data_IF_767857637063
#
_entry.id   IF_767857637063
#
_cell.length_a   1.000
_cell.length_b   1.000
_cell.length_c   1.000
_cell.angle_alpha   90.00
_cell.angle_beta   90.00
_cell.angle_gamma   90.00
#
_symmetry.space_group_name_H-M   'P 1'
#
loop_
_entity.id
_entity.type
_entity.pdbx_description
1 polymer ?
#
# COMPACT_ATOMS: atom_id res chain seq x y z
N UNK A 1 22.99 -20.63 42.92
CA UNK A 1 23.48 -20.44 40.95
C UNK A 1 23.04 -19.14 40.36
N UNK A 2 23.36 -18.38 40.72
CA UNK A 2 23.13 -16.82 39.85
C UNK A 2 22.58 -16.59 38.26
N UNK A 3 21.67 -15.85 38.38
CA UNK A 3 21.63 -15.38 37.08
C UNK A 3 20.58 -16.20 35.92
N UNK A 4 19.49 -15.98 36.08
CA UNK A 4 18.77 -15.62 34.64
C UNK A 4 17.06 -14.94 34.79
N UNK A 5 17.73 -13.36 34.76
CA UNK A 5 16.31 -12.42 34.54
C UNK A 5 16.96 -11.10 34.08
N UNK A 6 17.82 -11.21 32.87
CA UNK A 6 17.74 -10.40 31.77
C UNK A 6 17.67 -10.17 30.48
N UNK A 7 16.58 -10.98 30.10
CA UNK A 7 17.20 -11.18 28.48
C UNK A 7 15.35 -11.03 27.77
N UNK A 8 14.53 -10.53 28.56
CA UNK A 8 12.98 -10.67 28.41
C UNK A 8 12.48 -9.27 27.69
N UNK A 9 13.12 -8.02 28.40
CA UNK A 9 12.93 -6.70 27.64
C UNK A 9 13.97 -6.25 26.63
N UNK A 10 14.54 -6.90 26.28
CA UNK A 10 15.14 -6.00 25.02
C UNK A 10 14.95 -7.06 24.03
N UNK A 11 14.15 -8.09 23.71
CA UNK A 11 13.45 -9.07 22.35
C UNK A 11 12.50 -8.27 22.54
N UNK A 12 11.10 -7.81 23.53
CA UNK A 12 9.91 -6.94 23.13
C UNK A 12 10.13 -5.68 22.51
N UNK A 13 11.24 -5.04 23.15
CA UNK A 13 11.65 -3.33 22.35
C UNK A 13 12.10 -3.77 20.56
N UNK A 14 12.96 -4.82 20.53
CA UNK A 14 13.46 -4.67 18.40
C UNK A 14 12.03 -5.47 17.97
N UNK A 15 11.38 -5.57 18.86
CA UNK A 15 9.83 -6.09 17.95
C UNK A 15 8.72 -5.21 17.55
N UNK A 16 8.98 -4.78 18.59
CA UNK A 16 8.13 -3.24 18.93
C UNK A 16 8.69 -2.17 18.02
N UNK A 17 9.60 -1.66 17.86
CA UNK A 17 10.13 -1.24 17.10
C UNK A 17 10.36 -1.87 14.90
N UNK A 18 10.42 -3.17 15.12
CA UNK A 18 10.53 -2.99 13.69
C UNK A 18 8.71 -3.74 13.19
N UNK A 19 7.76 -3.32 13.96
CA UNK A 19 6.89 -3.23 14.00
C UNK A 19 6.33 -2.22 13.65
N UNK A 20 6.86 -0.84 14.35
CA UNK A 20 6.62 0.42 13.87
C UNK A 20 7.25 0.83 12.46
N UNK A 21 8.38 0.58 12.14
CA UNK A 21 9.15 0.95 11.44
C UNK A 21 8.81 0.41 10.10
N UNK A 22 8.17 -0.84 9.91
CA UNK A 22 7.24 -1.66 8.77
C UNK A 22 6.06 -0.71 8.67
N UNK A 23 5.29 -0.33 9.76
CA UNK A 23 3.85 -0.10 9.43
C UNK A 23 3.95 1.99 9.43
N UNK A 24 5.10 2.63 9.56
CA UNK A 24 4.78 3.64 9.00
C UNK A 24 5.99 3.99 7.50
N UNK A 25 6.63 2.66 7.27
CA UNK A 25 7.51 3.14 6.18
C UNK A 25 6.28 2.35 5.23
N UNK A 26 5.71 1.24 5.20
CA UNK A 26 4.64 0.86 4.35
C UNK A 26 3.52 2.29 4.02
N UNK A 27 3.41 2.92 5.16
CA UNK A 27 2.15 3.87 5.38
C UNK A 27 2.78 5.06 4.61
N UNK A 28 4.38 5.30 4.90
CA UNK A 28 4.83 7.03 3.88
C UNK A 28 5.19 6.30 2.46
N UNK A 29 5.23 5.28 1.89
CA UNK A 29 5.40 4.43 0.87
C UNK A 29 4.21 5.00 0.00
N UNK A 30 3.33 4.14 0.60
CA UNK A 30 1.61 4.40 -0.22
C UNK A 30 1.03 5.63 0.09
N UNK A 31 1.34 6.25 1.08
CA UNK A 31 1.12 7.85 0.88
C UNK A 31 1.58 8.45 -0.30
N UNK A 32 2.87 8.49 -0.67
CA UNK A 32 3.85 8.95 -1.80
C UNK A 32 3.37 8.58 -3.22
N UNK A 33 3.12 7.20 -3.27
CA UNK A 33 3.20 7.00 -4.81
C UNK A 33 1.40 7.49 -4.77
N UNK A 34 0.30 7.68 -3.59
CA UNK A 34 -0.39 7.54 -3.87
C UNK A 34 -0.88 9.32 -4.52
N UNK A 35 -0.29 10.29 -3.36
CA UNK A 35 -0.11 11.87 -3.67
C UNK A 35 0.31 12.03 -5.39
N UNK A 36 1.35 10.96 -6.25
CA UNK A 36 2.11 11.27 -6.97
C UNK A 36 1.06 10.94 -8.42
N UNK A 37 -0.21 9.79 -8.32
CA UNK A 37 -1.40 9.86 -9.52
C UNK A 37 -2.22 10.54 -9.58
N UNK A 38 -1.85 11.30 -8.56
CA UNK A 38 -2.96 13.09 -9.34
C UNK A 38 -1.94 13.54 -10.45
N UNK A 39 -0.80 13.17 -10.84
CA UNK A 39 0.28 13.75 -11.64
C UNK A 39 -0.47 13.26 -13.08
N UNK A 40 -0.08 14.11 -14.21
CA UNK A 40 -0.42 13.64 -15.47
C UNK A 40 0.43 12.84 -15.96
N UNK A 41 1.87 12.62 -15.70
CA UNK A 41 2.65 12.19 -15.75
C UNK A 41 2.76 10.40 -15.46
N UNK A 42 1.87 10.23 -14.18
CA UNK A 42 1.72 8.95 -13.17
C UNK A 42 0.82 8.45 -14.17
N UNK A 43 -0.70 9.31 -14.58
CA UNK A 43 -1.59 8.92 -14.89
C UNK A 43 -1.53 7.97 -16.40
N UNK A 44 -1.04 8.52 -17.35
CA UNK A 44 -0.21 7.80 -18.44
C UNK A 44 0.63 6.79 -18.83
N UNK A 45 1.47 6.85 -17.26
CA UNK A 45 2.65 5.52 -17.42
C UNK A 45 1.58 4.51 -16.34
N UNK A 46 -0.03 4.45 -15.75
CA UNK A 46 -0.74 3.16 -15.02
C UNK A 46 -1.27 2.84 -16.42
N UNK A 47 -1.61 3.92 -17.39
CA UNK A 47 -2.52 3.56 -17.99
C UNK A 47 -2.30 1.69 -18.86
N UNK A 48 -1.63 1.87 -19.27
CA UNK A 48 -1.12 0.40 -20.14
C UNK A 48 -1.12 -0.66 -19.11
N UNK A 49 -0.94 -0.65 -18.02
CA UNK A 49 -1.19 -1.77 -16.36
C UNK A 49 -2.64 -1.80 -16.21
N UNK A 50 -3.34 -0.77 -16.38
CA UNK A 50 -4.39 -0.74 -15.96
C UNK A 50 -5.25 -1.32 -17.62
N UNK A 51 -4.87 -0.96 -18.21
CA UNK A 51 -5.76 -1.94 -20.06
C UNK A 51 -5.32 -2.96 -20.13
N UNK A 52 -3.93 -3.44 -19.63
CA UNK A 52 -3.81 -4.71 -20.33
C UNK A 52 -4.48 -6.03 -18.81
N UNK A 53 -5.27 -5.14 -17.36
CA UNK A 53 -5.43 -5.95 -16.24
C UNK A 53 -6.42 -6.22 -16.63
N UNK A 54 -6.74 -8.16 -16.72
CA UNK A 54 -8.08 -8.45 -17.04
C UNK A 54 -9.62 -8.02 -16.46
N UNK A 55 -9.80 -7.48 -15.18
CA UNK A 55 -10.61 -7.31 -14.40
C UNK A 55 -10.82 -5.57 -14.94
N UNK A 56 -10.05 -5.10 -15.20
CA UNK A 56 -10.49 -3.67 -15.45
C UNK A 56 -9.93 -3.06 -16.93
N UNK A 57 -9.45 -3.84 -17.93
CA UNK A 57 -9.40 -3.69 -19.33
C UNK A 57 -10.65 -2.70 -19.99
N UNK A 58 -11.94 -2.55 -19.39
CA UNK A 58 -12.93 -1.69 -19.89
C UNK A 58 -13.13 -0.56 -19.03
N UNK A 59 -11.95 0.14 -18.18
CA UNK A 59 -12.04 1.27 -17.45
C UNK A 59 -12.12 2.42 -17.90
N UNK A 60 -11.04 2.50 -18.92
CA UNK A 60 -11.05 3.50 -19.63
C UNK A 60 -12.44 3.52 -20.99
N UNK A 61 -12.70 2.32 -21.38
CA UNK A 61 -14.31 2.70 -22.09
C UNK A 61 -15.42 3.69 -21.01
N UNK A 62 -15.50 4.12 -20.21
CA UNK A 62 -16.54 4.74 -18.89
C UNK A 62 -15.66 5.85 -18.31
N UNK A 63 -14.25 5.61 -17.86
CA UNK A 63 -13.37 7.01 -17.47
C UNK A 63 -12.16 7.40 -17.78
N UNK A 64 -12.47 8.60 -17.41
CA UNK A 64 -10.96 9.53 -18.18
C UNK A 64 -9.46 8.66 -17.33
N UNK A 65 -8.44 8.84 -18.26
CA UNK A 65 -7.32 8.53 -17.56
C UNK A 65 -6.64 8.64 -16.56
N UNK A 66 -7.05 9.87 -16.01
CA UNK A 66 -6.63 10.59 -14.81
C UNK A 66 -7.78 10.44 -14.05
N UNK A 67 -8.55 10.46 -14.40
CA UNK A 67 -9.69 9.84 -13.44
C UNK A 67 -9.62 8.15 -12.56
N UNK A 68 -8.97 7.59 -13.24
CA UNK A 68 -8.33 6.32 -12.39
C UNK A 68 -7.57 6.38 -11.77
N UNK A 69 -6.56 7.46 -12.50
CA UNK A 69 -4.99 7.13 -11.69
C UNK A 69 -5.70 8.06 -10.30
N UNK A 70 -6.35 9.04 -10.62
CA UNK A 70 -6.75 9.94 -8.70
C UNK A 70 -7.70 8.37 -8.40
N UNK A 71 -8.62 7.97 -8.49
CA UNK A 71 -8.77 6.82 -7.75
C UNK A 71 -8.26 5.69 -7.15
N UNK A 72 -7.29 5.68 -7.86
CA UNK A 72 -6.36 4.50 -7.67
C UNK A 72 -5.71 5.05 -6.49
N UNK A 73 -4.83 6.46 -6.69
CA UNK A 73 -4.40 7.09 -5.43
C UNK A 73 -5.10 7.70 -4.47
N UNK A 74 -6.27 7.87 -4.29
CA UNK A 74 -7.34 8.40 -3.38
C UNK A 74 -7.06 7.05 -2.43
N UNK A 75 -7.12 5.35 -3.60
CA UNK A 75 -7.78 4.44 -2.30
C UNK A 75 -5.93 4.35 -1.78
N UNK A 76 -5.18 4.35 -1.92
CA UNK A 76 -3.38 4.34 -1.77
C UNK A 76 -3.47 5.19 -0.52
N UNK A 77 -4.16 6.31 -0.85
CA UNK A 77 -3.91 7.86 0.81
C UNK A 77 -5.08 7.28 1.56
N UNK A 78 -5.76 6.49 1.56
CA UNK A 78 -6.69 6.12 2.73
C UNK A 78 -6.23 4.89 3.45
N UNK A 79 -5.48 4.17 2.52
CA UNK A 79 -4.59 2.85 3.28
C UNK A 79 -3.55 3.63 4.22
N UNK A 80 -2.71 4.39 3.62
CA UNK A 80 -1.57 4.80 3.91
C UNK A 80 -2.25 5.67 5.48
N UNK A 81 -3.15 6.49 5.85
CA UNK A 81 -3.70 7.23 6.62
C UNK A 81 -4.11 5.74 7.38
N UNK A 82 -5.20 4.60 6.70
CA UNK A 82 -5.75 3.78 7.70
C UNK A 82 -4.53 3.03 8.57
N UNK A 83 -3.13 2.78 7.85
CA UNK A 83 -2.48 2.61 8.65
C UNK A 83 -1.83 3.11 9.74
N UNK A 84 -1.39 4.54 9.31
CA UNK A 84 -1.20 5.56 10.29
C UNK A 84 -2.01 5.51 12.05
N UNK A 85 -3.26 5.13 11.49
CA UNK A 85 -4.19 5.46 12.67
C UNK A 85 -4.33 4.04 13.30
N UNK A 86 -3.96 2.66 12.64
CA UNK A 86 -4.02 1.71 13.36
C UNK A 86 -2.90 1.57 14.09
N UNK A 87 -2.50 2.45 14.44
CA UNK A 87 -0.75 2.60 15.27
C UNK A 87 -1.68 2.69 16.89
N UNK A 88 -2.65 3.64 16.61
CA UNK A 88 -3.46 3.68 17.44
C UNK A 88 -4.76 2.84 18.04
N UNK A 89 -5.17 3.02 17.32
CA UNK A 89 -6.80 2.03 17.19
C UNK A 89 -6.91 0.57 16.37
N UNK A 90 -6.70 -0.57 17.14
CA UNK A 90 -6.84 -1.99 16.93
C UNK A 90 -7.46 -2.69 15.63
N UNK A 91 -8.56 -2.03 15.81
CA UNK A 91 -9.81 -2.18 15.48
C UNK A 91 -9.07 -2.25 13.68
N UNK A 92 -8.45 -0.54 13.49
CA UNK A 92 -7.98 -0.48 12.30
C UNK A 92 -6.93 -1.34 11.23
N UNK A 93 -6.36 -2.13 12.31
CA UNK A 93 -5.14 -3.19 11.67
C UNK A 93 -5.81 -3.81 11.03
N UNK A 94 -6.50 -4.52 10.91
CA UNK A 94 -6.90 -5.81 10.33
C UNK A 94 -7.29 -5.16 8.62
N UNK A 95 -8.39 -3.84 8.50
CA UNK A 95 -8.34 -2.94 7.60
C UNK A 95 -7.40 -2.26 6.48
N UNK A 96 -7.19 -2.14 7.48
CA UNK A 96 -4.92 -1.45 6.96
C UNK A 96 -4.51 -2.28 6.35
N UNK A 97 -3.88 -3.32 6.85
CA UNK A 97 -3.64 -5.00 6.43
C UNK A 97 -3.93 -5.34 5.31
N UNK A 98 -5.43 -5.77 5.27
CA UNK A 98 -6.49 -6.28 3.99
C UNK A 98 -6.01 -5.10 2.91
N UNK A 99 -6.20 -3.77 3.26
CA UNK A 99 -6.08 -2.94 1.94
C UNK A 99 -4.84 -3.05 1.22
N UNK A 100 -3.84 -2.49 2.38
CA UNK A 100 -2.07 -2.78 2.08
C UNK A 100 -1.98 -4.25 1.02
N UNK A 101 -2.49 -5.25 1.65
CA UNK A 101 -2.19 -6.89 0.86
C UNK A 101 -2.58 -6.24 -0.66
N UNK A 102 -3.84 -5.86 -0.45
CA UNK A 102 -4.83 -5.85 -2.11
C UNK A 102 -4.11 -4.93 -3.06
N UNK A 103 -3.65 -3.97 -2.85
CA UNK A 103 -3.11 -2.72 -3.27
C UNK A 103 -2.01 -3.57 -4.09
N UNK A 104 -0.67 -4.01 -2.93
CA UNK A 104 0.26 -5.21 -3.42
C UNK A 104 0.27 -5.69 -4.27
N UNK A 105 -0.68 -6.66 -3.80
CA UNK A 105 -1.01 -7.99 -5.23
C UNK A 105 -1.12 -7.39 -6.63
N UNK A 106 -2.32 -6.18 -6.25
CA UNK A 106 -2.73 -5.91 -7.45
C UNK A 106 -1.51 -5.01 -8.18
N UNK A 107 -0.52 -4.41 -7.48
CA UNK A 107 0.34 -3.70 -8.47
C UNK A 107 1.25 -4.85 -8.71
N UNK A 108 1.89 -6.27 -8.29
CA UNK A 108 2.78 -7.10 -8.26
C UNK A 108 1.71 -7.91 -9.78
N UNK A 109 0.70 -7.99 -9.72
CA UNK A 109 -0.08 -8.55 -11.30
C UNK A 109 0.09 -8.11 -12.01
N UNK A 110 0.52 -6.82 -12.09
CA UNK A 110 0.89 -6.13 -13.85
C UNK A 110 2.21 -6.36 -14.22
N UNK A 111 2.76 -7.08 -13.36
CA UNK A 111 4.15 -7.54 -13.94
C UNK A 111 3.80 -9.18 -14.88
N UNK A 112 2.18 -9.70 -14.35
CA UNK A 112 2.05 -10.95 -15.26
C UNK A 112 1.35 -10.34 -16.30
N UNK A 113 0.76 -9.40 -16.21
CA UNK A 113 -0.39 -9.15 -17.03
C UNK A 113 -0.15 -8.10 -18.17
N UNK A 114 0.72 -7.32 -18.08
CA UNK A 114 1.70 -6.42 -18.61
C UNK A 114 2.80 -6.93 -19.22
N UNK A 115 2.31 -6.76 -21.03
CA UNK A 115 3.30 -7.63 -21.67
C UNK A 115 4.51 -6.14 -21.65
N UNK A 116 6.00 -6.83 -21.51
CA UNK A 116 6.46 -5.66 -21.25
C UNK A 116 7.84 -5.05 -20.38
N UNK A 117 6.68 -5.55 -19.48
CA UNK A 117 7.55 -5.18 -17.97
C UNK A 117 8.44 -6.30 -17.28
#
# INVERSE_FOLDING_TARGET
>A
MIGTEQTSGKSQSTYTLGYYISLFGAALILLWIGIFKFTPTEASAIKPLVENHFLTFFVYKVMSVQTVSNLIGTIEIIIALLLIFSAKFAVLKRYAGIGMIVTFLVTLSYLFTTPGM
#
